data_IF_212397469668
#
_entry.id   IF_212397469668
#
_cell.length_a   1.000
_cell.length_b   1.000
_cell.length_c   1.000
_cell.angle_alpha   90.00
_cell.angle_beta   90.00
_cell.angle_gamma   90.00
#
_symmetry.space_group_name_H-M   'P 1'
#
loop_
_entity.id
_entity.type
_entity.pdbx_description
1 polymer ?
#
# COMPACT_ATOMS: atom_id res chain seq x y z
N UNK A 1 -14.26 3.60 22.44
CA UNK A 1 -14.01 4.33 21.28
C UNK A 1 -12.79 4.92 21.14
N UNK A 2 -12.02 5.82 21.43
CA UNK A 2 -10.10 5.23 20.86
C UNK A 2 -9.76 4.09 20.54
N UNK A 3 -9.99 3.51 21.89
CA UNK A 3 -9.06 2.26 21.43
C UNK A 3 -9.31 1.56 19.98
N UNK A 4 -10.60 1.82 19.47
CA UNK A 4 -10.51 1.32 17.71
C UNK A 4 -10.38 2.01 16.83
N UNK A 5 -10.02 3.81 17.17
CA UNK A 5 -8.86 4.49 16.16
C UNK A 5 -7.49 4.18 16.41
N UNK A 6 -7.12 4.27 17.67
CA UNK A 6 -5.63 3.85 18.18
C UNK A 6 -4.88 2.53 17.50
N UNK A 7 -6.02 1.53 17.79
CA UNK A 7 -5.18 0.37 17.17
C UNK A 7 -5.83 0.10 15.35
N UNK A 8 -6.38 1.08 15.11
CA UNK A 8 -6.68 0.84 13.17
C UNK A 8 -5.29 1.71 13.09
N UNK A 9 -4.80 3.18 13.83
CA UNK A 9 -3.82 3.34 13.10
C UNK A 9 -2.30 3.10 12.84
N UNK A 10 -2.55 1.99 13.96
CA UNK A 10 -1.29 1.16 14.65
C UNK A 10 -1.03 0.27 13.46
N UNK A 11 -2.25 -0.28 12.87
CA UNK A 11 -2.67 -1.62 11.78
C UNK A 11 -2.10 -0.93 10.57
N UNK A 12 -2.59 0.12 10.16
CA UNK A 12 -2.23 0.99 8.87
C UNK A 12 -0.29 1.20 8.96
N UNK A 13 -0.46 1.40 9.51
CA UNK A 13 1.42 1.82 9.95
C UNK A 13 2.06 0.49 9.43
N UNK A 14 1.83 -0.39 10.31
CA UNK A 14 2.66 -1.94 10.05
C UNK A 14 2.17 -2.26 8.77
N UNK A 15 1.41 -2.12 7.64
CA UNK A 15 0.88 -2.59 6.45
C UNK A 15 1.97 -1.57 5.44
N UNK A 16 2.16 -0.14 6.22
CA UNK A 16 2.67 0.85 5.17
C UNK A 16 4.29 0.12 5.34
N UNK A 17 4.59 -0.01 6.48
CA UNK A 17 6.41 -0.17 6.54
C UNK A 17 6.54 -1.74 5.62
N UNK A 18 5.67 -2.61 5.74
CA UNK A 18 5.88 -3.88 5.03
C UNK A 18 5.98 -3.22 3.90
N UNK A 19 5.27 -2.88 3.18
CA UNK A 19 4.92 -2.07 1.64
C UNK A 19 6.16 -1.64 1.66
N UNK A 20 6.64 -0.38 2.22
CA UNK A 20 8.03 0.35 2.19
C UNK A 20 9.11 -0.70 2.22
N UNK A 21 9.08 -1.83 3.19
CA UNK A 21 10.38 -2.98 3.03
C UNK A 21 10.45 -4.13 2.02
N UNK A 22 8.84 -4.02 0.96
CA UNK A 22 8.90 -4.70 0.06
C UNK A 22 9.66 -4.34 -1.09
N UNK A 23 9.27 -2.91 -1.02
CA UNK A 23 9.34 -2.37 -2.08
C UNK A 23 10.93 -1.37 -2.12
N UNK A 24 11.54 -1.96 -0.60
CA UNK A 24 12.83 -1.33 -0.86
C UNK A 24 13.07 -0.22 -1.08
N UNK A 25 11.97 0.81 -0.42
CA UNK A 25 12.04 1.75 -0.23
C UNK A 25 11.51 2.72 -1.49
N UNK A 26 11.19 2.18 -2.38
CA UNK A 26 10.81 2.85 -3.57
C UNK A 26 9.26 3.53 -3.01
N UNK A 27 8.47 2.83 -2.75
CA UNK A 27 6.85 4.05 -1.64
C UNK A 27 7.26 4.18 -0.28
N UNK A 28 7.80 4.49 0.16
CA UNK A 28 7.95 5.17 1.74
C UNK A 28 6.33 4.80 2.23
N UNK A 29 6.54 5.18 3.38
CA UNK A 29 5.20 5.30 4.42
C UNK A 29 4.95 6.80 3.98
N UNK A 30 3.37 7.46 4.75
CA UNK A 30 3.22 8.54 4.78
C UNK A 30 3.71 9.03 5.57
N UNK A 31 4.23 9.99 5.55
CA UNK A 31 5.13 11.03 6.84
C UNK A 31 4.30 11.99 7.72
N UNK A 32 3.88 11.38 9.11
CA UNK A 32 3.39 11.50 10.17
C UNK A 32 2.86 13.60 9.95
N UNK A 33 3.92 14.12 9.50
CA UNK A 33 4.14 15.41 9.62
C UNK A 33 3.52 16.27 8.19
N UNK A 34 3.26 15.33 7.00
CA UNK A 34 2.45 15.94 6.02
C UNK A 34 1.40 15.33 5.26
N UNK A 35 0.21 16.35 5.39
CA UNK A 35 -0.64 16.03 4.56
C UNK A 35 -0.30 15.07 3.46
N UNK A 36 -1.85 14.04 3.16
CA UNK A 36 -1.59 12.91 2.26
C UNK A 36 -1.42 13.33 1.10
N UNK A 37 -1.90 14.02 0.73
CA UNK A 37 -2.01 14.85 -0.41
C UNK A 37 -0.95 15.41 -0.92
N UNK A 38 0.08 16.01 0.11
CA UNK A 38 1.65 16.76 -0.17
C UNK A 38 2.29 15.53 0.08
N UNK A 39 1.70 14.67 0.53
CA UNK A 39 2.78 12.98 0.69
C UNK A 39 2.41 12.54 -0.39
N UNK A 40 1.23 12.34 -1.17
CA UNK A 40 1.29 11.84 -2.66
C UNK A 40 2.36 12.58 -3.84
N UNK A 41 1.85 13.90 -4.13
CA UNK A 41 2.41 14.58 -5.03
C UNK A 41 4.22 14.61 -4.97
N UNK A 42 4.49 14.95 -3.26
CA UNK A 42 6.07 14.56 -3.55
C UNK A 42 6.00 13.13 -4.31
N UNK A 43 5.98 12.39 -3.23
CA UNK A 43 6.42 10.59 -3.65
C UNK A 43 6.60 10.59 -4.94
N UNK A 44 5.16 11.22 -6.05
CA UNK A 44 5.35 10.80 -7.45
C UNK A 44 6.16 12.17 -7.97
N UNK A 45 6.67 13.24 -7.66
CA UNK A 45 7.68 14.45 -8.17
C UNK A 45 8.85 13.98 -8.62
N UNK A 46 9.32 14.41 -9.54
CA UNK A 46 10.34 13.96 -10.11
C UNK A 46 10.82 12.50 -10.99
N UNK A 47 9.70 11.75 -10.96
CA UNK A 47 9.87 10.22 -11.27
C UNK A 47 9.80 9.91 -13.02
N UNK A 48 10.41 9.79 -13.68
CA UNK A 48 9.84 9.31 -15.04
C UNK A 48 8.40 8.86 -15.01
N UNK A 49 7.79 9.34 -16.49
CA UNK A 49 6.43 8.31 -16.75
C UNK A 49 6.26 7.06 -15.85
N UNK A 50 7.20 6.29 -16.58
CA UNK A 50 6.86 4.83 -15.72
C UNK A 50 7.27 4.54 -14.92
N UNK A 51 8.24 4.82 -14.08
CA UNK A 51 8.41 4.96 -12.64
C UNK A 51 7.31 5.54 -11.68
N UNK A 52 6.38 6.15 -12.35
CA UNK A 52 5.64 7.36 -12.05
C UNK A 52 4.85 6.45 -11.76
N UNK A 53 3.86 5.32 -12.76
CA UNK A 53 2.73 4.85 -12.97
C UNK A 53 3.27 3.65 -12.53
N UNK A 54 4.17 3.16 -11.88
CA UNK A 54 4.66 2.25 -10.92
C UNK A 54 4.28 2.47 -9.46
N UNK A 55 4.74 3.24 -9.32
CA UNK A 55 5.03 4.01 -7.85
C UNK A 55 3.23 4.41 -7.35
N UNK A 56 2.70 4.97 -8.21
CA UNK A 56 1.18 5.58 -7.69
C UNK A 56 0.27 4.20 -7.87
N UNK A 57 0.65 3.14 -8.80
CA UNK A 57 -0.50 1.85 -8.55
C UNK A 57 0.29 0.86 -7.50
N UNK A 58 1.23 0.86 -6.83
CA UNK A 58 1.96 0.17 -5.69
C UNK A 58 0.72 1.12 -4.14
N UNK A 59 0.74 2.65 -4.28
CA UNK A 59 0.28 3.68 -3.30
C UNK A 59 -1.12 3.25 -3.33
N UNK A 60 -1.87 2.92 -4.50
CA UNK A 60 -3.05 2.88 -4.93
C UNK A 60 -3.42 1.75 -4.21
N UNK A 61 -3.00 0.43 -4.46
CA UNK A 61 -2.96 -1.00 -3.84
C UNK A 61 -3.06 -0.97 -2.80
N UNK A 62 -2.24 -0.26 -1.80
CA UNK A 62 -1.81 -0.52 -0.46
C UNK A 62 -3.01 -0.15 -0.03
N UNK A 63 -3.34 1.28 -0.68
CA UNK A 63 -4.06 2.16 0.28
C UNK A 63 -5.62 1.52 0.52
N UNK A 64 -6.28 0.39 -1.16
CA UNK A 64 -7.03 -0.07 -1.19
C UNK A 64 -7.52 -0.94 -0.30
N UNK A 65 -6.34 -1.81 -0.50
CA UNK A 65 -6.25 -2.90 0.16
C UNK A 65 -6.53 -2.73 2.11
N UNK A 66 -5.62 -1.48 2.44
CA UNK A 66 -5.73 -1.50 3.84
C UNK A 66 -7.23 -0.43 4.47
N UNK A 67 -7.75 0.42 3.43
CA UNK A 67 -9.03 0.48 3.42
C UNK A 67 -10.48 -0.71 3.52
N UNK A 68 -9.94 -1.92 2.40
CA UNK A 68 -10.74 -3.58 2.19
C UNK A 68 -10.62 -3.74 3.61
N UNK A 69 -9.18 -4.28 4.03
CA UNK A 69 -9.58 -4.81 5.34
C UNK A 69 -9.87 -4.02 6.86
N UNK A 70 -9.99 -2.66 6.50
CA UNK A 70 -11.21 -1.96 7.66
C UNK A 70 -12.61 -2.26 7.38
N UNK A 71 -12.92 -1.77 6.28
CA UNK A 71 -14.47 -2.53 6.01
C UNK A 71 -14.40 -3.99 6.13
N UNK A 72 -13.56 -5.09 6.18
CA UNK A 72 -13.89 -6.38 6.29
C UNK A 72 -14.23 -6.34 7.97
N UNK A 73 -13.07 -5.97 8.55
CA UNK A 73 -13.00 -5.89 10.24
C UNK A 73 -14.88 -4.85 10.81
N UNK A 74 -14.87 -4.09 10.08
CA UNK A 74 -16.26 -3.21 10.44
C UNK A 74 -17.56 -3.83 10.40
N UNK A 75 -17.41 -4.73 8.92
CA UNK A 75 -19.20 -5.09 8.66
C UNK A 75 -18.98 -6.63 8.79
N UNK A 76 -17.80 -7.50 8.42
CA UNK A 76 -17.91 -8.75 8.46
C UNK A 76 -17.39 -9.28 10.06
N UNK A 77 -16.78 -8.45 10.74
CA UNK A 77 -16.16 -9.01 12.25
C UNK A 77 -14.93 -9.70 11.81
N UNK A 78 -14.13 -9.56 10.32
CA UNK A 78 -13.16 -10.10 10.04
C UNK A 78 -12.19 -9.68 10.31
N UNK A 79 -11.07 -9.33 11.29
CA UNK A 79 -9.67 -8.97 11.30
C UNK A 79 -8.72 -9.53 9.94
N UNK A 80 -7.74 -8.77 10.02
CA UNK A 80 -6.40 -9.14 8.80
C UNK A 80 -5.59 -9.05 9.66
N UNK A 81 -4.60 -9.74 9.35
CA UNK A 81 -3.05 -9.31 9.90
C UNK A 81 -2.68 -8.67 8.68
N UNK A 82 -1.87 -7.22 9.13
CA UNK A 82 -0.39 -6.32 8.34
C UNK A 82 0.09 -7.36 7.03
N UNK A 83 0.58 -8.59 7.56
CA UNK A 83 1.16 -9.55 6.98
C UNK A 83 -0.27 -10.28 5.83
N UNK A 84 -1.18 -10.46 6.31
CA UNK A 84 -2.03 -11.01 5.13
C UNK A 84 -2.62 -9.92 4.20
N UNK A 85 -2.52 -8.57 4.72
CA UNK A 85 -3.25 -7.31 4.27
C UNK A 85 -1.74 -7.17 2.77
N UNK A 86 -0.92 -7.54 3.63
CA UNK A 86 0.50 -7.31 2.32
C UNK A 86 0.41 -8.35 1.30
N UNK A 87 -0.38 -10.04 1.39
CA UNK A 87 0.12 -10.55 0.80
C UNK A 87 -1.13 -10.69 0.13
N UNK A 88 -2.27 -10.24 0.32
CA UNK A 88 -3.54 -9.36 -0.91
C UNK A 88 -3.24 -8.67 -1.66
N UNK A 89 -2.39 -7.93 -1.56
CA UNK A 89 -1.85 -6.53 -2.37
C UNK A 89 -0.69 -7.26 -2.97
N UNK A 90 0.15 -8.04 -2.78
CA UNK A 90 1.09 -8.93 -3.72
C UNK A 90 0.22 -9.49 -4.85
N UNK A 91 -0.88 -10.70 -4.46
CA UNK A 91 -1.55 -11.21 -5.01
C UNK A 91 -2.51 -10.29 -5.99
N UNK A 92 -2.51 -9.16 -5.95
CA UNK A 92 -3.62 -8.45 -6.89
C UNK A 92 -2.98 -7.60 -7.70
N UNK A 93 -1.87 -7.57 -7.33
CA UNK A 93 -0.32 -6.96 -8.55
C UNK A 93 0.12 -7.87 -9.35
N UNK A 94 0.46 -9.35 -8.67
CA UNK A 94 0.66 -9.83 -9.44
C UNK A 94 0.09 -10.61 -10.61
N UNK A 95 -1.37 -10.22 -9.97
CA UNK A 95 -2.66 -11.14 -11.43
C UNK A 95 -3.17 -9.53 -12.40
N UNK A 96 -2.51 -8.56 -11.64
CA UNK A 96 -3.06 -7.31 -13.07
C UNK A 96 -1.37 -7.50 -13.59
N UNK A 97 -0.29 -7.76 -13.26
CA UNK A 97 0.37 -8.03 -14.05
C UNK A 97 0.84 -9.16 -14.97
N UNK A 98 0.19 -10.78 -14.24
CA UNK A 98 -0.31 -11.42 -15.66
C UNK A 98 -1.54 -11.12 -16.38
N UNK A 99 -2.23 -10.17 -16.27
CA UNK A 99 -3.49 -10.10 -17.19
C UNK A 99 -3.17 -8.58 -18.27
N UNK A 100 -2.60 -7.92 -17.53
CA UNK A 100 -1.79 -6.75 -18.28
C UNK A 100 -0.76 -6.76 -18.93
N UNK A 101 0.43 -7.87 -18.71
CA UNK A 101 1.84 -7.54 -19.11
C UNK A 101 2.40 -6.92 -17.18
N UNK A 102 3.70 -7.23 -17.16
CA UNK A 102 4.04 -6.87 -16.04
C UNK A 102 4.80 -5.50 -16.20
N UNK A 103 4.56 -4.49 -15.70
CA UNK A 103 5.35 -3.22 -15.39
C UNK A 103 7.06 -3.56 -15.48
N UNK A 104 7.69 -3.37 -16.69
CA UNK A 104 9.03 -3.22 -16.72
C UNK A 104 9.91 -2.75 -16.11
N UNK A 105 9.67 -2.77 -14.99
CA UNK A 105 10.21 -2.21 -13.64
C UNK A 105 9.95 -3.23 -12.42
N UNK A 106 9.42 -4.63 -12.56
CA UNK A 106 9.50 -5.29 -11.59
C UNK A 106 10.94 -6.00 -11.01
N UNK A 107 11.57 -5.13 -10.22
CA UNK A 107 12.77 -5.45 -9.57
C UNK A 107 12.62 -5.46 -8.21
N UNK A 108 10.77 -6.02 -7.64
CA UNK A 108 11.11 -6.29 -6.22
C UNK A 108 10.68 -7.74 -7.09
N UNK A 109 11.41 -8.82 -6.09
CA UNK A 109 11.33 -10.30 -6.37
C UNK A 109 9.91 -10.42 -5.55
N UNK A 110 9.63 -11.20 -6.14
CA UNK A 110 8.40 -11.69 -5.94
C UNK A 110 8.63 -13.06 -6.39
#
# INVERSE_FOLDING_TARGET
>A
MASFIELWDLVQEQVWERVEGWTQSFTRKPAQDLDVMEWWEKELAQLSKKARRLKAALMIYAAWHIWKARNKKIFEQKSMTPGEVLQEIKAEMQCRALACGKPELSSFNV
#
